data_IF_420418600130
#
_entry.id   IF_420418600130
#
_cell.length_a   1.000
_cell.length_b   1.000
_cell.length_c   1.000
_cell.angle_alpha   90.00
_cell.angle_beta   90.00
_cell.angle_gamma   90.00
#
_symmetry.space_group_name_H-M   'P 1'
#
loop_
_entity.id
_entity.type
_entity.pdbx_description
1 polymer ?
#
# COMPACT_ATOMS: atom_id res chain seq x y z
N UNK A 1 -11.40 -2.72 -6.26
CA UNK A 1 -10.90 -4.29 -6.18
C UNK A 1 -11.91 -4.79 -4.90
N UNK A 2 -13.03 -5.70 -5.04
CA UNK A 2 -13.72 -6.57 -4.09
C UNK A 2 -13.02 -7.78 -3.50
N UNK A 3 -14.02 -7.60 -1.71
CA UNK A 3 -13.41 -8.66 -1.38
C UNK A 3 -13.89 -10.02 -2.03
N UNK A 4 -12.87 -11.24 -1.85
CA UNK A 4 -13.04 -12.26 -2.98
C UNK A 4 -12.39 -12.11 -4.48
N UNK A 5 -11.79 -11.36 -4.47
CA UNK A 5 -11.25 -11.32 -6.04
C UNK A 5 -9.77 -11.36 -5.52
N UNK A 6 -8.61 -12.17 -6.71
CA UNK A 6 -7.94 -12.22 -6.62
C UNK A 6 -6.62 -10.69 -6.93
N UNK A 7 -5.80 -10.35 -6.32
CA UNK A 7 -5.12 -9.12 -6.79
C UNK A 7 -3.73 -9.40 -8.27
N UNK A 8 -4.01 -8.98 -8.86
CA UNK A 8 -2.76 -9.20 -9.94
C UNK A 8 -1.70 -9.84 -9.72
N UNK A 9 -1.45 -10.66 -10.89
CA UNK A 9 0.39 -11.40 -10.59
C UNK A 9 1.47 -10.66 -10.45
N UNK A 10 1.20 -9.50 -11.05
CA UNK A 10 2.77 -7.97 -11.30
C UNK A 10 2.15 -7.47 -10.41
N UNK A 11 2.57 -7.02 -9.38
CA UNK A 11 2.55 -6.20 -8.63
C UNK A 11 3.49 -4.36 -9.22
N UNK A 12 4.43 -5.01 -9.84
CA UNK A 12 5.35 -3.90 -10.10
C UNK A 12 7.02 -3.59 -9.92
N UNK A 13 7.62 -2.84 -10.12
CA UNK A 13 8.83 -2.47 -10.04
C UNK A 13 9.37 -1.55 -8.41
N UNK A 14 10.12 -2.40 -7.62
CA UNK A 14 10.10 -1.45 -6.23
C UNK A 14 11.19 -0.78 -6.15
N UNK A 15 11.82 -0.02 -5.14
CA UNK A 15 12.42 1.15 -5.05
C UNK A 15 13.67 0.95 -5.54
N UNK A 16 14.20 -0.51 -5.83
CA UNK A 16 15.44 -0.83 -6.55
C UNK A 16 15.10 -0.98 -7.90
N UNK A 17 14.15 -0.83 -8.44
CA UNK A 17 13.45 -0.92 -9.96
C UNK A 17 13.69 -2.51 -10.16
N UNK A 18 12.87 -3.17 -9.18
CA UNK A 18 13.58 -4.77 -9.04
C UNK A 18 11.59 -5.06 -9.59
N UNK A 19 11.46 -5.82 -10.20
CA UNK A 19 10.18 -6.56 -10.71
C UNK A 19 9.48 -7.13 -9.35
N UNK A 20 8.54 -7.22 -8.95
CA UNK A 20 7.50 -7.77 -7.76
C UNK A 20 6.23 -8.53 -8.53
N UNK A 21 6.34 -9.49 -7.68
CA UNK A 21 5.36 -10.53 -7.81
C UNK A 21 4.32 -11.21 -6.90
N UNK A 22 3.01 -11.22 -7.10
CA UNK A 22 2.50 -11.34 -5.88
C UNK A 22 2.51 -12.85 -6.00
N UNK A 23 3.17 -13.81 -6.65
CA UNK A 23 3.63 -15.51 -6.30
C UNK A 23 4.74 -15.28 -5.30
N UNK A 24 5.79 -13.96 -5.22
CA UNK A 24 7.08 -14.31 -4.57
C UNK A 24 6.48 -14.35 -2.73
N UNK A 25 5.21 -13.84 -2.32
CA UNK A 25 4.72 -13.76 -1.58
C UNK A 25 3.74 -14.79 -1.26
N UNK A 26 3.68 -15.95 -1.73
CA UNK A 26 3.00 -17.45 -1.46
C UNK A 26 3.57 -18.02 -0.24
N UNK A 27 2.35 -18.25 0.61
CA UNK A 27 2.14 -18.56 1.73
C UNK A 27 2.29 -17.57 2.54
N UNK A 28 2.37 -16.13 2.40
CA UNK A 28 2.35 -14.88 3.01
C UNK A 28 1.13 -14.09 3.22
N UNK A 29 0.05 -13.64 4.08
CA UNK A 29 -0.73 -12.63 3.45
C UNK A 29 0.14 -11.69 3.67
N UNK A 30 -0.56 -10.54 3.18
CA UNK A 30 0.41 -9.37 2.41
C UNK A 30 -1.03 -7.87 2.82
N UNK A 31 -0.38 -6.76 3.59
CA UNK A 31 -1.13 -5.45 3.55
C UNK A 31 -0.50 -4.62 2.38
N UNK A 32 -1.37 -4.33 1.46
CA UNK A 32 -0.85 -4.05 0.31
C UNK A 32 -1.61 -2.74 0.95
N UNK A 33 -0.89 -1.42 0.64
CA UNK A 33 -1.60 -0.51 1.13
C UNK A 33 -1.48 0.69 0.09
N UNK A 34 -1.84 1.59 -0.38
CA UNK A 34 -2.12 2.42 -1.42
C UNK A 34 -2.21 3.74 -1.07
N UNK A 35 -1.05 4.91 -1.38
CA UNK A 35 -1.25 6.12 -0.70
C UNK A 35 -0.73 6.94 -2.19
N UNK A 36 -1.47 8.38 -2.12
CA UNK A 36 -1.21 9.65 -2.80
C UNK A 36 0.12 9.83 -3.52
N UNK A 37 0.89 10.40 -2.34
CA UNK A 37 2.73 10.86 -2.49
C UNK A 37 3.72 10.77 -1.67
N UNK A 38 4.39 10.22 -1.76
CA UNK A 38 5.43 10.29 -1.17
C UNK A 38 5.80 11.43 -0.53
N UNK A 39 6.25 11.75 0.84
CA UNK A 39 6.67 13.03 1.45
C UNK A 39 5.46 13.83 1.91
N UNK A 40 4.03 13.36 1.82
CA UNK A 40 3.43 14.50 2.22
C UNK A 40 2.81 13.81 4.03
N UNK A 41 2.24 14.64 4.18
CA UNK A 41 1.87 14.68 5.65
C UNK A 41 1.26 13.55 6.39
N UNK A 42 0.04 13.06 5.35
CA UNK A 42 -0.88 12.19 6.09
C UNK A 42 0.30 10.62 5.37
N UNK A 43 1.26 10.63 4.15
CA UNK A 43 1.29 9.37 3.57
C UNK A 43 2.12 9.31 4.79
N UNK A 44 3.03 10.12 5.14
CA UNK A 44 4.12 9.96 6.51
C UNK A 44 3.74 9.38 7.45
N UNK A 45 2.67 9.60 7.72
CA UNK A 45 1.91 9.23 9.35
C UNK A 45 1.71 7.84 8.82
N UNK A 46 0.95 7.59 8.02
CA UNK A 46 0.87 6.06 7.66
C UNK A 46 2.01 5.47 7.73
N UNK A 47 2.79 5.61 6.97
CA UNK A 47 3.95 5.13 6.54
C UNK A 47 4.77 4.47 7.75
N UNK A 48 5.16 5.38 8.61
CA UNK A 48 4.96 5.94 10.43
C UNK A 48 4.28 5.11 10.87
N UNK A 49 3.34 4.69 10.98
CA UNK A 49 2.67 3.64 11.68
C UNK A 49 2.96 2.35 11.32
N UNK A 50 2.62 2.03 9.83
CA UNK A 50 2.91 0.99 9.40
C UNK A 50 4.13 0.03 9.95
N UNK A 51 5.91 1.31 9.99
CA UNK A 51 6.61 1.14 10.48
C UNK A 51 6.96 0.62 11.92
N UNK A 52 6.48 1.17 12.34
CA UNK A 52 6.25 0.99 13.91
C UNK A 52 5.52 -0.46 14.26
N UNK A 53 4.44 -0.71 13.61
CA UNK A 53 3.86 -2.21 13.88
C UNK A 53 4.42 -3.16 13.37
N UNK A 54 4.98 -3.05 11.92
CA UNK A 54 5.54 -3.78 11.20
C UNK A 54 6.42 -5.35 12.11
N UNK A 55 6.99 -5.44 13.02
CA UNK A 55 7.27 -6.51 13.45
C UNK A 55 6.17 -7.10 14.21
N UNK A 56 4.81 -6.53 14.72
CA UNK A 56 3.92 -7.42 15.29
C UNK A 56 3.09 -7.76 13.94
N UNK A 57 2.86 -7.34 12.76
CA UNK A 57 2.07 -7.68 11.56
C UNK A 57 3.07 -8.82 11.05
N UNK A 58 4.02 -8.55 10.77
CA UNK A 58 5.32 -10.04 10.82
C UNK A 58 5.02 -11.27 11.28
N UNK A 59 4.31 -11.10 13.10
CA UNK A 59 4.42 -12.15 13.89
C UNK A 59 3.09 -12.72 13.36
N UNK A 60 1.94 -11.90 12.80
CA UNK A 60 0.93 -12.46 12.06
C UNK A 60 1.01 -13.06 11.14
N UNK A 61 2.03 -13.45 9.94
CA UNK A 61 2.16 -13.51 9.15
C UNK A 61 2.18 -12.79 7.61
N UNK A 62 2.16 -11.28 7.86
CA UNK A 62 1.61 -10.22 7.12
C UNK A 62 2.80 -9.63 6.60
N UNK A 63 3.27 -9.05 5.38
CA UNK A 63 4.05 -8.54 4.92
C UNK A 63 3.30 -7.61 4.61
N UNK A 64 4.30 -5.73 4.52
CA UNK A 64 3.46 -4.94 4.28
C UNK A 64 4.35 -4.14 2.60
N UNK A 65 3.62 -3.78 1.90
CA UNK A 65 3.51 -3.57 0.70
C UNK A 65 2.85 -2.02 0.58
N UNK A 66 3.88 -0.69 0.07
CA UNK A 66 3.30 0.11 -0.20
C UNK A 66 3.31 0.79 -1.92
N UNK A 67 2.21 0.97 -2.27
CA UNK A 67 2.12 1.85 -3.80
C UNK A 67 1.65 3.14 -3.85
N UNK A 68 2.50 3.38 -4.26
CA UNK A 68 1.98 5.40 -5.02
C UNK A 68 2.59 5.53 -6.28
N UNK A 69 2.25 5.93 -7.39
CA UNK A 69 2.86 6.41 -8.93
C UNK A 69 4.00 7.01 -9.22
N UNK A 70 4.86 7.32 -7.55
CA UNK A 70 6.01 7.81 -7.51
C UNK A 70 7.13 7.18 -8.19
N UNK A 71 7.98 7.71 -8.50
CA UNK A 71 9.41 7.03 -8.54
C UNK A 71 9.81 6.28 -7.91
N UNK A 72 10.76 5.10 -8.75
CA UNK A 72 11.51 4.20 -7.58
C UNK A 72 12.78 5.07 -6.65
N UNK A 73 13.35 6.12 -7.78
CA UNK A 73 14.13 7.18 -6.73
C UNK A 73 13.18 7.86 -5.91
N UNK A 74 12.28 8.22 -5.81
CA UNK A 74 11.43 8.85 -4.60
C UNK A 74 11.08 8.02 -3.39
N UNK A 75 10.85 6.58 -3.90
CA UNK A 75 10.45 5.81 -2.80
C UNK A 75 11.67 5.05 -2.22
N UNK A 76 13.03 5.13 -2.79
CA UNK A 76 14.43 5.42 -2.14
C UNK A 76 14.55 6.47 -1.42
N UNK A 77 14.49 7.33 -1.22
CA UNK A 77 14.76 8.69 -0.59
C UNK A 77 13.42 8.37 0.34
N UNK A 78 12.26 8.05 0.55
CA UNK A 78 11.76 8.53 1.49
C UNK A 78 11.81 7.14 2.46
N UNK A 79 11.97 5.67 1.67
CA UNK A 79 12.72 4.62 2.76
C UNK A 79 13.43 4.97 3.57
N UNK A 80 14.75 5.32 2.75
CA UNK A 80 16.30 6.27 3.41
C UNK A 80 15.64 7.09 4.79
N UNK A 81 14.50 8.24 4.31
CA UNK A 81 14.27 9.28 5.14
C UNK A 81 13.72 9.31 6.29
N UNK A 82 12.68 7.63 6.21
CA UNK A 82 12.01 7.19 7.82
C UNK A 82 12.18 5.81 8.01
N UNK A 83 13.05 5.03 7.36
CA UNK A 83 13.81 3.61 7.79
C UNK A 83 12.83 2.90 7.59
N UNK A 84 12.12 2.84 6.80
CA UNK A 84 11.04 2.04 6.02
C UNK A 84 11.64 0.76 6.44
N UNK A 85 10.89 -0.38 6.82
CA UNK A 85 11.19 -1.52 6.56
C UNK A 85 10.82 -2.70 5.85
N UNK A 86 9.99 -2.04 4.74
CA UNK A 86 8.93 -2.87 3.44
C UNK A 86 9.27 -2.36 2.42
N UNK A 87 8.88 -3.00 1.39
CA UNK A 87 8.96 -2.27 -0.04
C UNK A 87 7.64 -1.14 -1.04
N UNK A 88 8.77 -0.22 -1.48
CA UNK A 88 7.43 0.34 -2.17
C UNK A 88 7.09 0.17 -3.73
N UNK A 89 5.81 0.01 -4.06
CA UNK A 89 6.15 -0.21 -5.35
C UNK A 89 5.62 0.82 -6.14
N UNK A 90 6.76 1.70 -7.53
CA UNK A 90 6.93 2.16 -8.14
C UNK A 90 5.88 2.06 -9.09
N UNK A 91 4.53 2.47 -9.08
CA UNK A 91 3.69 2.33 -10.27
C UNK A 91 3.41 3.50 -11.10
N UNK A 92 4.26 3.62 -11.96
CA UNK A 92 4.41 5.28 -12.70
C UNK A 92 3.70 5.09 -13.68
N UNK A 93 3.22 3.82 -14.37
CA UNK A 93 2.66 3.71 -15.23
C UNK A 93 0.85 3.88 -14.89
N UNK A 94 0.25 3.59 -13.64
CA UNK A 94 -0.86 3.19 -13.16
C UNK A 94 -1.54 1.84 -13.25
N UNK A 95 -0.74 1.24 -13.83
CA UNK A 95 -0.95 -0.32 -13.93
C UNK A 95 -1.92 -1.20 -13.06
N UNK A 96 -0.93 -0.65 -11.87
CA UNK A 96 -2.04 -1.59 -10.23
C UNK A 96 -2.95 -0.40 -9.37
N UNK A 97 -2.62 0.89 -9.48
CA UNK A 97 -3.85 1.33 -8.95
C UNK A 97 -4.88 1.11 -10.32
N UNK A 98 -4.97 1.62 -11.43
CA UNK A 98 -6.09 1.01 -11.91
C UNK A 98 -6.90 -0.26 -12.19
N UNK A 99 -6.12 -0.92 -11.95
CA UNK A 99 -6.45 -2.71 -11.66
C UNK A 99 -7.27 -2.92 -10.13
N UNK A 100 -6.60 -2.31 -9.16
CA UNK A 100 -7.12 -2.55 -7.89
C UNK A 100 -8.24 -1.44 -7.81
N UNK A 101 -8.71 -0.96 -8.88
CA UNK A 101 -9.50 0.44 -8.84
C UNK A 101 -9.20 1.34 -7.70
N UNK A 102 -7.93 1.76 -7.58
CA UNK A 102 -7.60 2.77 -6.76
C UNK A 102 -7.51 4.39 -6.92
N UNK A 103 -7.79 4.29 -8.52
CA UNK A 103 -7.13 5.46 -9.39
C UNK A 103 -8.41 6.34 -9.85
N UNK A 104 -8.46 7.60 -9.88
CA UNK A 104 -9.80 7.86 -9.97
C UNK A 104 -9.70 9.95 -10.08
N UNK A 105 -10.84 10.00 -10.07
CA UNK A 105 -11.14 12.15 -10.17
C UNK A 105 -10.78 12.26 -8.64
N UNK A 106 -9.80 13.25 -8.50
CA UNK A 106 -10.46 13.75 -6.68
C UNK A 106 -10.82 15.42 -7.03
N UNK A 107 -11.18 15.84 -5.78
CA UNK A 107 -11.43 17.27 -6.02
C UNK A 107 -10.96 17.85 -4.90
N UNK A 108 -10.03 19.15 -4.68
CA UNK A 108 -9.42 19.55 -4.07
C UNK A 108 -9.25 21.55 -4.22
N UNK A 109 -10.55 22.12 -3.22
CA UNK A 109 -10.48 23.48 -3.56
C UNK A 109 -11.12 24.03 -4.91
N UNK A 110 -12.06 23.27 -5.37
CA UNK A 110 -12.67 23.52 -6.14
C UNK A 110 -11.76 22.55 -7.77
N UNK A 111 -10.84 22.41 -7.41
CA UNK A 111 -10.19 21.89 -8.83
C UNK A 111 -10.18 20.48 -8.98
N UNK A 112 -10.59 19.68 -10.29
CA UNK A 112 -10.71 18.34 -10.08
C UNK A 112 -9.28 17.83 -11.01
N UNK A 113 -8.96 16.95 -10.48
CA UNK A 113 -7.02 16.10 -10.69
C UNK A 113 -7.56 14.43 -10.64
N UNK A 114 -6.47 13.59 -11.39
CA UNK A 114 -6.67 12.67 -11.25
C UNK A 114 -5.92 11.97 -10.19
N UNK A 115 -5.72 11.09 -9.44
CA UNK A 115 -5.22 10.65 -8.17
C UNK A 115 -5.55 9.53 -7.25
N UNK A 116 -4.53 9.02 -6.72
CA UNK A 116 -5.03 7.87 -5.59
C UNK A 116 -5.67 7.85 -4.81
N UNK A 117 -6.92 7.11 -4.75
CA UNK A 117 -7.51 6.97 -3.20
C UNK A 117 -6.96 6.70 -2.20
N UNK A 118 -6.49 6.61 -1.12
CA UNK A 118 -6.05 6.19 0.11
C UNK A 118 -6.79 4.97 0.20
N UNK A 119 -6.25 3.57 0.31
CA UNK A 119 -6.81 2.07 0.31
C UNK A 119 -5.81 1.54 0.89
N UNK A 120 -6.41 0.46 1.59
CA UNK A 120 -5.77 -0.47 2.39
C UNK A 120 -6.72 -2.07 1.35
N UNK A 121 -5.74 -3.09 1.31
CA UNK A 121 -6.27 -4.62 0.89
C UNK A 121 -5.17 -5.24 2.08
N UNK A 122 -6.18 -6.29 2.74
CA UNK A 122 -5.54 -7.09 3.40
C UNK A 122 -5.67 -8.93 2.72
N UNK A 123 -4.39 -9.31 2.25
CA UNK A 123 -4.39 -10.57 0.84
C UNK A 123 -4.21 -11.43 1.89
N UNK A 124 -5.28 -12.69 1.71
CA UNK A 124 -4.63 -14.10 2.40
C UNK A 124 -3.41 -14.50 1.53
N UNK A 125 -2.95 -15.67 1.81
CA UNK A 125 -2.22 -16.76 1.41
C UNK A 125 -1.87 -16.74 -0.09
N UNK A 126 -3.12 -16.66 -0.63
CA UNK A 126 -3.16 -17.41 -2.10
C UNK A 126 -3.32 -15.37 -2.56
N UNK A 127 -3.32 -14.44 -2.56
CA UNK A 127 -3.54 -13.58 -3.11
C UNK A 127 -4.42 -12.72 -3.29
N UNK A 128 -5.50 -13.55 -2.40
CA UNK A 128 -7.52 -12.57 -2.29
C UNK A 128 -7.79 -11.75 -1.48
N UNK A 129 -8.72 -10.77 -1.75
CA UNK A 129 -9.09 -10.25 -0.96
C UNK A 129 -9.72 -10.23 0.10
N UNK A 130 -9.37 -10.24 1.52
CA UNK A 130 -10.33 -10.78 2.59
C UNK A 130 -10.90 -9.19 3.56
N UNK A 131 -9.91 -8.10 3.21
CA UNK A 131 -10.78 -6.90 3.62
C UNK A 131 -10.19 -5.78 3.32
N UNK A 132 -11.03 -4.66 2.59
CA UNK A 132 -10.88 -3.44 2.18
C UNK A 132 -10.84 -2.44 2.99
N UNK A 133 -10.23 -1.37 3.52
CA UNK A 133 -10.03 -0.51 4.60
C UNK A 133 -10.02 1.16 3.23
N UNK A 134 -10.98 1.47 3.39
CA UNK A 134 -11.71 2.92 2.43
C UNK A 134 -11.06 3.87 2.84
N UNK A 135 -10.54 4.70 1.63
CA UNK A 135 -10.33 6.32 1.97
C UNK A 135 -10.96 6.79 3.35
N UNK A 136 -11.96 6.50 3.44
CA UNK A 136 -12.66 7.22 4.63
C UNK A 136 -12.69 6.35 6.26
N UNK A 137 -11.87 5.50 6.22
CA UNK A 137 -12.06 4.09 7.18
C UNK A 137 -10.32 4.40 7.37
N UNK A 138 -9.24 5.14 6.73
CA UNK A 138 -8.03 4.58 6.81
C UNK A 138 -7.45 5.93 8.18
N UNK A 139 -7.18 5.44 8.89
CA UNK A 139 -6.61 6.64 10.25
C UNK A 139 -5.35 6.96 9.95
N UNK A 140 -4.20 7.37 9.08
CA UNK A 140 -3.45 7.48 8.81
C UNK A 140 -2.16 7.66 9.77
N UNK A 141 -2.52 8.16 11.01
CA UNK A 141 -1.63 8.00 11.89
C UNK A 141 -1.83 6.75 12.86
N UNK A 142 -2.79 5.94 12.55
CA UNK A 142 -3.11 4.61 13.49
C UNK A 142 -3.38 3.86 12.83
N UNK A 143 -2.85 3.81 11.24
CA UNK A 143 -3.25 2.42 10.26
C UNK A 143 -2.51 1.33 10.61
N UNK A 144 -1.58 1.59 11.25
CA UNK A 144 -1.08 -0.48 11.62
C UNK A 144 -1.66 -0.96 12.74
N UNK A 145 -2.09 0.18 13.96
CA UNK A 145 -2.67 -0.39 15.17
C UNK A 145 -4.41 -0.98 14.49
N UNK A 146 -4.57 -0.17 13.51
CA UNK A 146 -6.13 -0.15 12.84
C UNK A 146 -6.36 -1.54 12.16
N UNK A 147 -5.20 -2.29 11.85
CA UNK A 147 -5.00 -3.12 10.76
C UNK A 147 -4.57 -4.48 11.89
N UNK A 148 -3.60 -4.21 12.67
CA UNK A 148 -3.76 -5.42 14.09
C UNK A 148 -4.64 -5.63 14.75
N UNK A 149 -6.08 -4.56 15.25
CA UNK A 149 -7.26 -5.03 15.41
C UNK A 149 -7.75 -5.96 14.88
N UNK A 150 -8.08 -5.63 13.64
CA UNK A 150 -9.05 -6.23 12.29
C UNK A 150 -8.42 -7.94 12.58
N UNK A 151 -7.04 -7.90 12.70
CA UNK A 151 -6.74 -9.53 12.08
C UNK A 151 -5.92 -10.52 13.57
N UNK A 152 -6.74 -9.74 14.67
CA UNK A 152 -6.37 -10.44 15.77
C UNK A 152 -7.30 -11.74 15.98
#
# INVERSE_FOLDING_TARGET
MNIGEKAPEVLGINEKGEEILLSNFRGKKVVLYFYPKDNTSGCTAEACSLRDNYSALKEKGYEVIGVSTDSAASHQKFIDKHELPFTLIADTDKKLVEAMGVWGEKSMCGKKYMGTFRTTFLLNEEGIVEKVFSPKEVKTKTHGEQILKVIE
#
